data_IF_545791949698
#
_entry.id   IF_545791949698
#
_cell.length_a   1.000
_cell.length_b   1.000
_cell.length_c   1.000
_cell.angle_alpha   90.00
_cell.angle_beta   90.00
_cell.angle_gamma   90.00
#
_symmetry.space_group_name_H-M   'P 1'
#
loop_
_entity.id
_entity.type
_entity.pdbx_description
1 polymer ?
#
# COMPACT_ATOMS: atom_id res chain seq x y z
N UNK A 1 -0.79 -5.01 -4.29
CA UNK A 1 -2.00 -5.06 -3.76
C UNK A 1 -2.07 -4.23 -2.22
N UNK A 2 -3.72 -3.71 -2.22
CA UNK A 2 -3.96 -3.55 -1.19
C UNK A 2 -3.95 -3.90 0.30
N UNK A 3 -3.61 -5.37 0.12
CA UNK A 3 -3.70 -6.04 1.74
C UNK A 3 -1.86 -6.26 1.71
N UNK A 4 -1.59 -6.46 1.10
CA UNK A 4 0.26 -6.14 1.12
C UNK A 4 1.05 -5.14 1.29
N UNK A 5 -0.22 -3.67 0.78
CA UNK A 5 0.08 -2.26 1.55
C UNK A 5 -0.13 -2.53 3.10
N UNK A 6 -1.21 -3.09 3.22
CA UNK A 6 -1.76 -3.15 4.49
C UNK A 6 -1.16 -3.49 5.68
N UNK A 7 -0.77 -4.71 5.53
CA UNK A 7 0.45 -5.73 6.00
C UNK A 7 1.56 -4.57 6.48
N UNK A 8 1.84 -4.52 4.84
CA UNK A 8 3.35 -3.46 5.26
C UNK A 8 3.47 -2.23 6.10
N UNK A 9 1.96 -1.85 6.46
CA UNK A 9 1.92 -0.66 7.46
C UNK A 9 1.32 -1.17 8.95
N UNK A 10 1.03 -2.27 8.69
CA UNK A 10 1.03 -2.27 10.27
C UNK A 10 2.32 -3.12 11.08
N UNK A 11 3.49 -3.62 9.92
CA UNK A 11 4.43 -3.64 10.35
C UNK A 11 5.42 -2.54 10.82
N UNK A 12 4.93 -1.63 10.05
CA UNK A 12 5.40 0.07 10.79
C UNK A 12 5.22 0.87 11.79
N UNK A 13 3.77 0.28 12.29
CA UNK A 13 3.21 0.52 13.26
C UNK A 13 3.81 -0.75 14.59
N UNK A 14 4.11 -2.08 14.55
CA UNK A 14 4.56 -2.55 15.06
C UNK A 14 6.05 -2.38 15.41
N UNK A 15 6.92 -1.73 14.40
CA UNK A 15 8.13 -1.80 14.71
C UNK A 15 8.91 0.02 15.23
N UNK A 16 7.63 0.87 15.14
CA UNK A 16 7.60 1.64 15.63
C UNK A 16 8.44 2.80 14.77
N UNK A 17 8.55 2.60 13.68
CA UNK A 17 9.31 3.32 12.24
C UNK A 17 8.05 4.66 11.54
N UNK A 18 7.01 4.68 12.36
CA UNK A 18 5.81 5.98 12.22
C UNK A 18 5.75 6.27 13.24
N UNK A 19 5.37 7.60 13.13
CA UNK A 19 5.14 8.81 14.33
C UNK A 19 4.23 8.22 15.41
N UNK A 20 4.27 8.52 16.51
CA UNK A 20 4.05 7.76 17.78
C UNK A 20 2.43 8.78 17.99
N UNK A 21 1.87 9.68 17.35
CA UNK A 21 0.96 10.07 16.99
C UNK A 21 0.06 9.56 16.39
N UNK A 22 0.71 9.14 15.02
CA UNK A 22 0.10 8.43 13.97
C UNK A 22 -0.48 7.22 14.41
N UNK A 23 0.57 6.43 15.50
CA UNK A 23 0.17 5.29 16.35
C UNK A 23 -0.91 5.22 17.14
N UNK A 24 -1.02 6.09 17.85
CA UNK A 24 -2.00 6.44 18.57
C UNK A 24 -3.29 6.96 18.29
N UNK A 25 -3.36 6.94 17.47
CA UNK A 25 -4.62 7.92 16.28
C UNK A 25 -5.07 6.57 16.25
N UNK A 26 -4.23 5.62 15.54
CA UNK A 26 -4.53 4.30 14.83
C UNK A 26 -4.97 3.39 16.18
N UNK A 27 -4.58 2.87 17.01
CA UNK A 27 -4.69 2.43 18.32
C UNK A 27 -6.00 2.84 18.48
N UNK A 28 -6.58 4.12 18.71
CA UNK A 28 -7.27 4.98 19.23
C UNK A 28 -8.72 4.33 17.97
N UNK A 29 -8.40 4.26 17.38
CA UNK A 29 -9.37 4.64 15.80
C UNK A 29 -9.93 2.79 15.49
N UNK A 30 -8.94 2.10 15.82
CA UNK A 30 -9.38 1.00 15.48
C UNK A 30 -9.29 0.03 16.99
N UNK A 31 -9.81 0.62 18.07
CA UNK A 31 -9.97 0.27 19.33
C UNK A 31 -9.27 -1.34 19.77
N UNK A 32 -7.47 -0.94 19.10
CA UNK A 32 -6.48 -2.19 19.23
C UNK A 32 -5.49 -1.38 20.16
N UNK A 33 -4.35 -2.12 20.34
CA UNK A 33 -3.40 -2.32 20.88
C UNK A 33 -1.86 -3.14 20.28
N UNK A 34 -0.66 -2.16 20.16
CA UNK A 34 0.24 -3.13 20.24
C UNK A 34 0.12 -4.78 20.44
N UNK A 35 -0.13 -5.16 21.34
CA UNK A 35 -0.17 -6.51 21.99
C UNK A 35 -1.32 -7.36 21.27
N UNK A 36 -2.47 -6.51 21.25
CA UNK A 36 -3.90 -7.07 19.48
C UNK A 36 -3.11 -7.49 18.98
N UNK A 37 -2.64 -6.11 17.84
CA UNK A 37 -1.68 -6.73 16.71
C UNK A 37 -0.73 -7.66 16.60
N UNK A 38 0.02 -7.99 17.48
CA UNK A 38 1.32 -9.13 17.26
C UNK A 38 0.53 -9.80 17.89
N UNK A 39 -0.83 -10.25 18.50
CA UNK A 39 -1.62 -11.49 18.71
C UNK A 39 -2.20 -11.87 17.59
N UNK A 40 -2.96 -11.13 16.70
CA UNK A 40 -3.51 -11.27 15.57
C UNK A 40 -2.14 -11.14 14.16
N UNK A 41 -1.57 -11.06 14.49
CA UNK A 41 -0.61 -10.82 12.92
C UNK A 41 0.27 -12.90 13.58
N UNK A 42 0.65 -13.34 14.57
CA UNK A 42 1.52 -14.16 14.98
C UNK A 42 0.51 -15.55 15.24
N UNK A 43 -0.68 -15.34 15.63
CA UNK A 43 -1.96 -16.35 16.16
C UNK A 43 -2.84 -16.43 15.18
N UNK A 44 -3.24 -15.46 14.41
CA UNK A 44 -4.54 -15.55 13.29
C UNK A 44 -4.05 -14.76 12.41
N UNK A 45 -4.18 -15.46 10.91
CA UNK A 45 -4.14 -14.75 9.93
C UNK A 45 -4.91 -14.00 9.61
N UNK A 46 -4.70 -12.32 9.47
CA UNK A 46 -5.84 -11.27 9.12
C UNK A 46 -6.23 -11.57 7.79
N UNK A 47 -7.47 -11.17 7.84
CA UNK A 47 -8.25 -11.26 6.60
C UNK A 47 -7.61 -10.09 5.20
N UNK A 48 -7.36 -10.70 4.40
CA UNK A 48 -7.18 -9.51 2.95
C UNK A 48 -8.09 -8.48 2.70
N UNK A 49 -8.98 -8.69 3.00
CA UNK A 49 -10.19 -7.40 3.27
C UNK A 49 -9.99 -6.46 4.62
N UNK A 50 -9.44 -6.95 5.62
CA UNK A 50 -9.31 -6.34 6.70
C UNK A 50 -8.09 -5.43 6.25
N UNK A 51 -6.98 -6.28 5.69
CA UNK A 51 -5.57 -5.22 5.63
C UNK A 51 -5.82 -4.33 4.46
N UNK A 52 -6.79 -4.99 3.43
CA UNK A 52 -6.63 -3.80 2.61
C UNK A 52 -7.87 -2.78 2.69
N UNK A 53 -8.74 -2.69 3.64
CA UNK A 53 -9.18 -1.69 3.92
C UNK A 53 -8.79 -0.58 4.95
N UNK A 54 -6.96 -1.00 5.73
CA UNK A 54 -6.54 0.23 6.43
C UNK A 54 -6.47 1.26 5.21
N UNK A 55 -6.64 1.31 3.95
CA UNK A 55 -6.36 2.24 3.12
C UNK A 55 -7.07 3.86 3.40
N UNK A 56 -8.52 2.88 4.40
CA UNK A 56 -9.23 4.32 4.67
C UNK A 56 -8.32 5.10 6.14
N UNK A 57 -7.66 4.21 6.70
CA UNK A 57 -6.80 5.13 7.24
C UNK A 57 -5.81 5.56 6.74
N UNK A 58 -5.27 5.05 6.24
CA UNK A 58 -3.22 5.82 5.23
C UNK A 58 -3.78 7.09 4.66
N UNK A 59 -4.91 6.67 3.36
CA UNK A 59 -4.83 8.01 2.41
C UNK A 59 -5.10 9.33 3.63
N UNK A 60 -5.81 9.56 3.81
CA UNK A 60 -6.27 10.89 4.59
C UNK A 60 -5.17 11.22 5.57
N UNK A 61 -3.76 10.41 5.24
CA UNK A 61 -2.43 10.42 6.36
C UNK A 61 -1.80 11.00 5.76
N UNK A 62 -1.82 10.77 4.31
CA UNK A 62 -0.85 10.17 3.22
C UNK A 62 0.58 11.53 2.95
N UNK A 63 0.17 12.93 3.40
CA UNK A 63 0.98 13.49 3.68
C UNK A 63 2.11 13.36 4.49
N UNK A 64 1.88 13.04 5.28
CA UNK A 64 2.92 12.43 6.50
C UNK A 64 4.41 12.04 6.10
N UNK A 65 5.22 12.39 6.13
CA UNK A 65 6.44 12.63 5.65
C UNK A 65 6.86 10.56 5.72
N UNK A 66 6.85 10.23 6.68
CA UNK A 66 7.49 8.85 7.68
C UNK A 66 6.00 7.57 6.91
N UNK A 67 4.92 8.64 6.77
CA UNK A 67 3.92 7.25 6.14
C UNK A 67 3.93 7.40 5.05
N UNK A 68 4.04 8.61 3.97
CA UNK A 68 4.38 8.65 2.43
C UNK A 68 5.82 7.42 1.88
N UNK A 69 6.70 7.85 2.81
CA UNK A 69 7.38 6.65 2.76
C UNK A 69 7.94 5.28 2.87
N UNK A 70 6.88 4.92 3.19
CA UNK A 70 6.56 3.76 3.56
C UNK A 70 6.13 3.06 2.54
N UNK A 71 4.67 3.54 2.22
CA UNK A 71 4.20 3.54 1.11
C UNK A 71 4.53 3.49 -0.34
N UNK A 72 5.85 4.08 -0.73
CA UNK A 72 6.55 4.42 -1.67
C UNK A 72 7.41 3.03 -1.71
N UNK A 73 8.09 2.85 -0.55
CA UNK A 73 9.09 2.02 -0.09
C UNK A 73 8.31 1.00 -0.81
N UNK A 74 7.08 0.37 -0.32
CA UNK A 74 6.47 -0.51 -0.42
C UNK A 74 5.98 -1.09 -1.93
N UNK A 75 5.85 0.25 -2.67
CA UNK A 75 5.62 0.20 -4.14
C UNK A 75 7.48 -0.08 -4.82
N UNK A 76 8.43 0.17 -4.20
CA UNK A 76 9.39 0.05 -4.99
C UNK A 76 9.60 -1.67 -4.22
N UNK A 77 9.55 -2.18 -3.67
CA UNK A 77 10.09 -3.59 -3.13
C UNK A 77 8.78 -4.47 -4.04
N UNK A 78 7.88 -4.01 -4.33
CA UNK A 78 6.62 -4.44 -5.39
C UNK A 78 7.52 -4.42 -6.56
N UNK A 79 7.97 -3.06 -7.18
CA UNK A 79 8.69 -3.27 -8.46
C UNK A 79 9.89 -4.35 -8.57
N UNK A 80 10.81 -3.75 -7.31
CA UNK A 80 12.23 -4.78 -7.34
C UNK A 80 12.04 -6.11 -7.62
N UNK A 81 10.88 -6.67 -6.97
CA UNK A 81 10.61 -8.20 -6.45
C UNK A 81 9.89 -8.47 -7.81
N UNK A 82 8.83 -7.93 -8.34
CA UNK A 82 8.37 -8.54 -9.69
C UNK A 82 8.22 -8.01 -11.42
N UNK A 83 8.37 -6.73 -11.31
CA UNK A 83 8.57 -5.62 -12.40
C UNK A 83 10.43 -6.40 -13.11
N UNK A 84 11.32 -6.03 -12.33
CA UNK A 84 12.16 -5.64 -12.78
C UNK A 84 13.30 -7.70 -12.57
N UNK A 85 12.20 -8.12 -12.81
CA UNK A 85 12.51 -9.74 -12.80
C UNK A 85 12.62 -10.33 -14.47
N UNK A 86 11.53 -9.36 -14.89
CA UNK A 86 11.20 -9.26 -16.34
C UNK A 86 12.19 -9.00 -17.55
N UNK A 87 12.95 -9.92 -18.16
CA UNK A 87 13.96 -9.45 -19.13
C UNK A 87 13.65 -8.30 -20.29
N UNK A 88 12.13 -8.65 -20.26
CA UNK A 88 11.96 -7.48 -21.50
C UNK A 88 10.95 -6.12 -20.83
N UNK A 89 10.83 -6.26 -19.43
CA UNK A 89 10.31 -4.98 -18.84
C UNK A 89 10.30 -3.63 -19.69
N UNK A 90 10.15 -2.73 -20.21
CA UNK A 90 10.43 -1.77 -20.77
C UNK A 90 10.11 -0.96 -19.53
N UNK A 91 10.94 0.36 -19.59
CA UNK A 91 11.08 0.98 -18.61
C UNK A 91 9.68 1.90 -18.63
N UNK A 92 8.85 1.58 -18.86
CA UNK A 92 7.93 2.45 -18.59
C UNK A 92 7.06 1.16 -17.97
N UNK A 93 5.98 1.62 -16.43
CA UNK A 93 5.63 0.59 -15.89
C UNK A 93 3.64 1.06 -15.60
N UNK A 94 2.93 0.44 -16.71
CA UNK A 94 1.89 0.93 -16.72
C UNK A 94 0.75 0.31 -15.33
N UNK A 95 0.48 0.70 -14.06
CA UNK A 95 -0.06 0.33 -13.33
C UNK A 95 -1.48 0.20 -13.15
N UNK A 96 -2.33 -0.79 -13.06
CA UNK A 96 -3.70 -1.39 -12.66
C UNK A 96 -4.28 -1.59 -11.51
N UNK A 97 -5.50 -1.38 -11.47
CA UNK A 97 -5.58 -1.28 -10.02
C UNK A 97 -6.21 -0.41 -9.35
N UNK A 98 -7.19 -1.08 -7.92
CA UNK A 98 -7.90 0.35 -7.08
C UNK A 98 -6.32 1.38 -6.38
N UNK A 99 -5.58 0.19 -5.75
CA UNK A 99 -4.14 0.63 -4.94
C UNK A 99 -3.54 1.91 -6.12
N UNK A 100 -3.21 1.24 -7.36
CA UNK A 100 -2.33 2.26 -8.59
C UNK A 100 -3.65 3.51 -8.95
N UNK A 101 -4.42 3.36 -8.61
CA UNK A 101 -5.46 4.76 -8.99
C UNK A 101 -5.10 5.65 -7.47
N UNK A 102 -5.46 4.78 -6.51
CA UNK A 102 -5.54 6.03 -4.99
C UNK A 102 -3.96 6.69 -4.78
N UNK A 103 -3.34 5.71 -5.19
CA UNK A 103 -1.64 6.21 -4.60
C UNK A 103 -0.81 6.33 -5.65
N UNK A 104 -1.33 6.85 -6.93
CA UNK A 104 -0.80 6.68 -8.25
C UNK A 104 0.87 7.93 -7.85
N UNK A 105 0.62 8.99 -7.13
CA UNK A 105 1.61 9.60 -7.08
C UNK A 105 2.85 8.70 -6.28
N UNK A 106 2.63 8.24 -5.25
CA UNK A 106 3.59 7.16 -4.33
C UNK A 106 4.12 6.17 -5.58
N UNK A 107 3.21 6.01 -6.30
CA UNK A 107 3.48 4.79 -7.13
C UNK A 107 4.33 5.25 -8.16
N UNK A 108 4.14 6.26 -9.05
CA UNK A 108 4.96 7.17 -9.62
C UNK A 108 6.52 7.16 -8.94
N UNK A 109 6.03 8.16 -8.25
CA UNK A 109 7.89 8.24 -7.11
C UNK A 109 8.60 7.16 -7.12
N UNK A 110 8.08 5.72 -6.83
CA UNK A 110 8.47 4.41 -6.48
C UNK A 110 9.38 4.06 -7.79
N UNK A 111 8.29 4.35 -8.57
CA UNK A 111 8.79 3.91 -10.20
C UNK A 111 10.22 4.32 -10.78
N UNK A 112 9.95 5.90 -10.85
CA UNK A 112 11.26 7.00 -10.96
C UNK A 112 12.35 6.44 -10.04
N UNK A 113 12.34 6.34 -8.91
CA UNK A 113 13.44 6.27 -8.16
C UNK A 113 13.93 4.68 -8.76
N UNK A 114 13.57 3.69 -9.38
CA UNK A 114 13.78 2.49 -9.68
C UNK A 114 14.53 2.41 -11.21
N UNK A 115 14.34 3.74 -11.62
CA UNK A 115 14.75 3.99 -12.95
C UNK A 115 13.71 3.70 -14.07
N UNK A 116 12.28 3.59 -13.51
CA UNK A 116 11.27 3.69 -14.70
C UNK A 116 10.55 4.59 -15.13
N UNK A 117 10.04 5.01 -16.33
CA UNK A 117 8.99 5.87 -16.45
C UNK A 117 7.85 5.72 -16.23
N UNK A 118 7.19 6.62 -15.60
CA UNK A 118 5.69 6.25 -15.04
C UNK A 118 5.05 6.25 -16.74
N UNK A 119 3.75 5.49 -16.46
CA UNK A 119 3.29 4.54 -17.83
C UNK A 119 2.04 5.42 -17.58
N UNK A 120 1.17 6.13 -18.92
CA UNK A 120 -0.53 6.12 -18.67
C UNK A 120 -0.91 5.89 -18.06
N UNK A 121 -1.81 6.05 -17.43
CA UNK A 121 -2.73 5.56 -16.37
C UNK A 121 -4.39 5.09 -17.80
N UNK A 122 -4.90 4.16 -18.09
CA UNK A 122 -5.90 4.29 -18.56
C UNK A 122 -6.86 4.37 -17.37
N UNK A 123 -7.69 5.78 -17.71
CA UNK A 123 -9.01 5.83 -16.61
C UNK A 123 -9.96 4.94 -16.56
N UNK A 124 -10.57 4.85 -17.78
CA UNK A 124 -11.25 3.72 -18.03
C UNK A 124 -11.30 1.83 -17.48
N UNK A 125 -10.10 1.92 -17.76
CA UNK A 125 -9.39 0.29 -16.96
C UNK A 125 -9.28 0.46 -15.75
N UNK A 126 -8.97 1.46 -14.82
CA UNK A 126 -9.33 1.60 -13.66
C UNK A 126 -10.78 1.42 -13.13
N UNK A 127 -11.59 2.51 -13.66
CA UNK A 127 -12.77 2.15 -13.24
C UNK A 127 -13.49 0.85 -13.22
N UNK A 128 -12.94 0.20 -14.63
CA UNK A 128 -13.43 -1.07 -14.74
C UNK A 128 -13.14 -1.93 -13.49
N UNK A 129 -11.86 -1.54 -13.49
CA UNK A 129 -11.03 -2.61 -12.26
C UNK A 129 -11.31 -2.46 -10.83
N UNK A 130 -11.75 -1.32 -10.98
CA UNK A 130 -12.63 -1.17 -9.67
C UNK A 130 -13.95 -1.40 -9.63
N UNK A 131 -14.68 -1.48 -10.26
CA UNK A 131 -16.05 -2.18 -10.15
C UNK A 131 -16.01 -3.52 -9.73
N UNK A 132 -14.88 -4.24 -10.61
CA UNK A 132 -14.80 -5.80 -10.69
C UNK A 132 -14.11 -5.84 -9.25
N UNK A 133 -13.64 -5.44 -8.51
CA UNK A 133 -12.75 -5.57 -6.99
C UNK A 133 -14.04 -5.23 -6.23
N UNK A 134 -15.09 -4.02 -6.50
CA UNK A 134 -15.90 -3.89 -4.96
C UNK A 134 -17.21 -4.92 -5.64
N UNK A 135 -17.42 -5.46 -6.47
CA UNK A 135 -18.44 -6.24 -6.59
C UNK A 135 -17.61 -8.01 -5.79
N UNK A 136 -16.37 -8.12 -6.49
CA UNK A 136 -15.87 -9.64 -6.39
C UNK A 136 -15.27 -9.80 -5.17
N UNK A 137 -14.91 -8.37 -4.59
CA UNK A 137 -13.72 -8.89 -2.91
C UNK A 137 -15.28 -7.76 -1.99
#
# INVERSE_FOLDING_TARGET
SGAVLGRTFLNGILKGTLPQELRDEFFEEYHTSQADIINNVYHSALPNRFLASLSKFILPRISNEKLEALVVWNFESFIINNVKNYAYAEPVINAVGSVAYLYHKQLEQAANRQGYRWGKIIKSQLEGLLKYHLVNN
#
